data_IF_125125012222
#
_entry.id   IF_125125012222
#
_cell.length_a   1.000
_cell.length_b   1.000
_cell.length_c   1.000
_cell.angle_alpha   90.00
_cell.angle_beta   90.00
_cell.angle_gamma   90.00
#
_symmetry.space_group_name_H-M   'P 1'
#
loop_
_entity.id
_entity.type
_entity.pdbx_description
1 polymer ?
#
# COMPACT_ATOMS: atom_id res chain seq x y z
N UNK A 1 11.93 9.51 -15.25
CA UNK A 1 10.84 8.12 -14.83
C UNK A 1 9.52 8.68 -15.33
N UNK A 2 8.91 7.72 -16.42
CA UNK A 2 7.43 7.82 -16.81
C UNK A 2 6.48 6.99 -15.93
N UNK A 3 5.50 7.84 -15.15
CA UNK A 3 5.07 6.81 -14.27
C UNK A 3 3.31 7.10 -15.25
N UNK A 4 2.49 6.09 -15.08
CA UNK A 4 1.06 6.00 -15.38
C UNK A 4 0.07 5.47 -14.24
N UNK A 5 -0.78 6.20 -13.73
CA UNK A 5 -1.64 6.09 -12.95
C UNK A 5 -3.65 5.24 -13.27
N UNK A 6 -3.37 4.53 -13.39
CA UNK A 6 -4.83 3.93 -14.37
C UNK A 6 -5.50 3.04 -13.41
N UNK A 7 -6.82 3.63 -13.63
CA UNK A 7 -7.93 2.71 -12.61
C UNK A 7 -7.75 1.22 -13.03
N UNK A 8 -7.77 0.61 -12.16
CA UNK A 8 -7.92 -0.95 -11.90
C UNK A 8 -9.07 -1.33 -12.25
N UNK A 9 -8.84 -2.48 -12.86
CA UNK A 9 -10.07 -3.41 -13.49
C UNK A 9 -10.21 -5.05 -13.16
N UNK A 10 -11.30 -6.04 -12.86
CA UNK A 10 -11.24 -7.10 -12.50
C UNK A 10 -10.42 -7.71 -13.27
N UNK A 11 -9.75 -7.59 -14.54
CA UNK A 11 -8.47 -8.46 -15.27
C UNK A 11 -7.07 -8.23 -14.43
N UNK A 12 -7.28 -7.24 -13.33
CA UNK A 12 -5.81 -6.98 -13.18
C UNK A 12 -5.91 -7.60 -11.35
N UNK A 13 -7.00 -8.49 -11.19
CA UNK A 13 -6.96 -9.48 -10.02
C UNK A 13 -5.79 -10.35 -9.69
N UNK A 14 -5.22 -10.59 -10.86
CA UNK A 14 -4.38 -11.85 -10.97
C UNK A 14 -2.89 -11.19 -10.81
N UNK A 15 -2.74 -10.14 -10.97
CA UNK A 15 -1.52 -9.35 -11.54
C UNK A 15 -1.55 -8.69 -9.50
N UNK A 16 -2.49 -8.05 -8.93
CA UNK A 16 -2.98 -7.44 -7.50
C UNK A 16 -2.05 -8.92 -6.49
N UNK A 17 -2.80 -9.92 -6.59
CA UNK A 17 -2.36 -11.14 -6.25
C UNK A 17 -1.37 -11.53 -6.21
N UNK A 18 -0.58 -11.73 -7.39
CA UNK A 18 1.00 -12.12 -7.68
C UNK A 18 1.75 -10.90 -6.56
N UNK A 19 1.58 -9.22 -6.71
CA UNK A 19 2.07 -8.48 -5.94
C UNK A 19 2.11 -8.92 -5.20
N UNK A 20 0.93 -8.98 -4.14
CA UNK A 20 1.13 -9.74 -2.73
C UNK A 20 1.67 -10.70 -1.95
N UNK A 21 1.44 -11.57 -3.43
CA UNK A 21 2.27 -12.82 -2.95
C UNK A 21 4.22 -12.61 -3.15
N UNK A 22 4.70 -12.10 -3.67
CA UNK A 22 6.08 -11.47 -3.96
C UNK A 22 6.06 -10.62 -2.39
N UNK A 23 5.12 -9.87 -2.58
CA UNK A 23 6.06 -8.92 -1.30
C UNK A 23 5.91 -9.97 0.24
N UNK A 24 4.60 -10.85 0.87
CA UNK A 24 4.92 -11.40 1.78
C UNK A 24 6.19 -12.52 1.67
N UNK A 25 6.71 -12.93 0.69
CA UNK A 25 7.78 -13.92 0.22
C UNK A 25 9.22 -12.92 0.79
N UNK A 26 9.31 -11.65 0.75
CA UNK A 26 10.50 -10.65 0.56
C UNK A 26 10.40 -9.87 2.10
N UNK A 27 8.94 -10.38 3.29
CA UNK A 27 8.75 -9.94 4.14
C UNK A 27 7.80 -10.64 5.08
N UNK A 28 8.65 -11.69 5.31
CA UNK A 28 8.05 -12.84 6.22
C UNK A 28 7.85 -12.46 7.66
N UNK A 29 8.77 -11.34 7.76
CA UNK A 29 8.58 -10.88 9.37
C UNK A 29 7.37 -9.92 9.71
N UNK A 30 6.73 -9.79 8.28
CA UNK A 30 5.44 -9.04 8.17
C UNK A 30 4.35 -9.76 8.02
N UNK A 31 3.61 -10.36 8.45
CA UNK A 31 2.75 -11.08 7.84
C UNK A 31 1.70 -10.40 7.24
N UNK A 32 1.09 -10.62 5.74
CA UNK A 32 0.33 -11.27 5.12
C UNK A 32 -0.90 -12.22 6.26
N UNK A 33 -1.77 -12.01 6.68
CA UNK A 33 -2.94 -12.51 7.46
C UNK A 33 -3.47 -13.87 6.41
N UNK A 34 -2.89 -14.19 5.15
CA UNK A 34 -3.88 -14.73 4.03
C UNK A 34 -3.09 -15.62 3.97
N UNK A 35 -2.82 -16.74 3.02
CA UNK A 35 -2.52 -18.11 2.78
C UNK A 35 -2.89 -17.63 1.36
N UNK A 36 -2.10 -18.13 0.53
CA UNK A 36 -2.09 -18.14 -1.33
C UNK A 36 -3.59 -17.82 -1.75
N UNK A 37 -4.14 -19.07 -1.53
CA UNK A 37 -5.72 -18.91 -2.08
C UNK A 37 -6.60 -17.45 -1.07
N UNK A 38 -6.58 -17.23 -0.12
CA UNK A 38 -6.85 -15.92 0.69
C UNK A 38 -6.40 -14.89 -0.15
N UNK A 39 -5.24 -14.82 0.01
CA UNK A 39 -4.66 -13.70 -1.23
C UNK A 39 -4.92 -12.84 -2.27
N UNK A 40 -5.44 -14.14 -3.39
CA UNK A 40 -6.06 -14.11 -4.20
C UNK A 40 -7.78 -13.25 -3.87
N UNK A 41 -8.51 -14.08 -2.98
CA UNK A 41 -9.90 -13.81 -2.67
C UNK A 41 -9.79 -12.33 -1.94
N UNK A 42 -8.11 -11.36 -0.93
CA UNK A 42 -7.76 -9.91 -0.50
C UNK A 42 -7.51 -9.33 -1.90
N UNK A 43 -6.83 -9.75 -3.19
CA UNK A 43 -6.96 -8.79 -4.68
C UNK A 43 -8.33 -8.38 -4.79
N UNK A 44 -9.22 -9.63 -4.93
CA UNK A 44 -10.74 -9.00 -4.77
C UNK A 44 -11.40 -8.30 -4.46
N UNK A 45 -11.16 -8.67 -3.18
CA UNK A 45 -11.75 -7.76 -1.74
C UNK A 45 -11.29 -6.44 -2.21
N UNK A 46 -10.20 -5.73 -2.14
CA UNK A 46 -9.69 -4.75 -2.80
C UNK A 46 -10.04 -4.19 -3.72
N UNK A 47 -10.15 -4.93 -5.30
CA UNK A 47 -10.72 -4.61 -6.39
C UNK A 47 -12.53 -4.02 -6.16
N UNK A 48 -13.11 -4.47 -4.75
CA UNK A 48 -14.39 -4.60 -4.86
C UNK A 48 -14.73 -3.40 -3.58
N UNK A 49 -14.23 -3.16 -2.74
CA UNK A 49 -14.23 -2.29 -1.71
C UNK A 49 -13.76 -0.94 -1.48
N UNK A 50 -12.30 -1.27 -2.41
CA UNK A 50 -11.35 -0.06 -2.68
C UNK A 50 -11.30 0.79 -3.73
N UNK A 51 -10.75 1.90 -4.26
CA UNK A 51 -10.43 2.57 -5.26
C UNK A 51 -8.87 2.11 -5.86
N UNK A 52 -8.36 1.11 -6.45
CA UNK A 52 -7.78 0.49 -6.96
C UNK A 52 -6.72 1.16 -8.46
N UNK A 53 -5.73 2.02 -8.16
CA UNK A 53 -4.88 2.26 -9.15
C UNK A 53 -3.43 1.42 -9.11
N UNK A 54 -3.66 0.96 -10.83
CA UNK A 54 -2.36 0.24 -10.85
C UNK A 54 -1.42 1.35 -11.36
N UNK A 55 -0.10 0.70 -11.26
CA UNK A 55 0.96 1.86 -11.38
C UNK A 55 1.59 1.45 -12.71
N UNK A 56 2.17 2.74 -13.54
CA UNK A 56 2.63 1.72 -14.92
C UNK A 56 3.96 2.31 -15.16
N UNK A 57 4.74 1.97 -15.25
CA UNK A 57 5.92 2.61 -15.82
C UNK A 57 5.82 1.89 -17.69
N UNK A 58 6.95 2.33 -18.46
CA UNK A 58 6.99 2.31 -19.78
C UNK A 58 7.28 0.59 -19.91
N UNK A 59 7.34 -0.28 -19.02
CA UNK A 59 7.57 -2.21 -19.30
C UNK A 59 5.97 -2.14 -18.51
N UNK A 60 5.33 -1.70 -18.34
CA UNK A 60 4.06 -2.41 -17.80
C UNK A 60 3.94 -2.27 -15.70
N UNK A 61 3.12 -3.10 -15.53
CA UNK A 61 2.66 -2.51 -14.25
C UNK A 61 3.97 -2.87 -13.42
N UNK A 62 4.24 -2.01 -12.18
CA UNK A 62 5.44 -2.05 -11.55
C UNK A 62 4.93 -1.77 -10.10
N UNK A 63 3.45 -1.74 -9.44
CA UNK A 63 2.84 -2.19 -8.48
C UNK A 63 1.21 -1.24 -8.56
N UNK A 64 0.30 -1.42 -7.24
CA UNK A 64 -0.62 -1.04 -7.21
C UNK A 64 -0.66 -0.05 -5.93
N UNK A 65 -1.75 1.19 -5.60
CA UNK A 65 -2.46 1.74 -4.49
C UNK A 65 -3.58 1.53 -4.46
N UNK A 66 -4.21 1.90 -3.41
CA UNK A 66 -5.67 1.27 -2.69
C UNK A 66 -5.65 2.36 -1.56
N UNK A 67 -6.51 2.43 -2.37
CA UNK A 67 -7.75 3.79 -1.49
C UNK A 67 -9.27 3.40 -0.73
N UNK A 68 -9.32 3.49 0.22
CA UNK A 68 -10.79 3.24 0.69
C UNK A 68 -10.94 5.15 1.58
N UNK A 69 -11.12 5.80 0.32
CA UNK A 69 -11.66 7.25 0.70
C UNK A 69 -10.21 7.74 0.65
N UNK A 70 -9.71 8.52 2.02
CA UNK A 70 -7.98 8.71 2.77
C UNK A 70 -7.63 8.30 3.08
N UNK A 71 -8.40 6.91 3.10
CA UNK A 71 -7.35 5.76 3.71
C UNK A 71 -6.58 4.91 3.04
N UNK A 72 -5.24 4.99 3.17
CA UNK A 72 -4.36 4.44 2.20
C UNK A 72 -4.71 2.70 2.56
N UNK A 73 -5.24 1.95 2.27
CA UNK A 73 -4.97 0.63 2.09
C UNK A 73 -3.79 -0.52 2.03
N UNK A 74 -3.43 0.09 0.85
CA UNK A 74 -2.56 -0.76 0.41
C UNK A 74 -1.25 0.45 -0.26
N UNK A 75 -0.22 0.23 -0.79
CA UNK A 75 0.60 0.91 -1.83
C UNK A 75 2.00 -0.53 -1.64
N UNK A 76 2.09 -0.95 -2.60
CA UNK A 76 3.29 -2.17 -2.85
C UNK A 76 3.77 -1.84 -4.45
N UNK A 77 4.92 -1.99 -4.02
CA UNK A 77 5.68 -1.59 -5.70
C UNK A 77 6.87 -2.79 -5.44
N UNK A 78 6.53 -3.81 -6.70
CA UNK A 78 7.41 -5.03 -7.38
C UNK A 78 8.80 -4.44 -6.67
N UNK A 79 9.59 -5.80 -6.19
CA UNK A 79 10.62 -5.62 -5.48
C UNK A 79 11.80 -5.46 -6.48
N UNK A 80 11.80 -5.40 -7.96
CA UNK A 80 12.53 -5.04 -9.27
C UNK A 80 12.66 -3.28 -9.77
N UNK A 81 11.27 -2.86 -9.10
CA UNK A 81 11.28 -1.01 -9.09
C UNK A 81 10.77 -0.48 -8.16
N UNK A 82 11.56 -0.84 -6.84
CA UNK A 82 11.84 -0.19 -5.35
C UNK A 82 13.26 0.07 -5.72
N UNK A 83 12.79 1.82 -4.82
CA UNK A 83 14.18 2.52 -5.14
C UNK A 83 14.18 4.04 -6.11
N UNK A 84 13.35 3.95 -7.01
CA UNK A 84 12.84 4.54 -8.17
C UNK A 84 12.04 5.41 -8.38
N UNK A 85 11.38 5.79 -6.73
CA UNK A 85 10.32 6.77 -7.04
C UNK A 85 8.90 6.73 -7.06
N UNK A 86 8.59 5.56 -7.30
CA UNK A 86 7.23 5.10 -7.67
C UNK A 86 6.18 4.94 -6.62
N UNK A 87 6.73 4.63 -5.61
CA UNK A 87 6.00 4.90 -4.10
C UNK A 87 5.66 6.70 -3.73
N UNK A 88 6.89 6.90 -3.91
CA UNK A 88 6.23 8.38 -3.75
C UNK A 88 5.39 8.81 -4.71
N UNK A 89 5.64 9.00 -5.80
CA UNK A 89 4.74 9.32 -7.11
C UNK A 89 3.27 8.88 -7.00
N UNK A 90 2.90 7.91 -6.41
CA UNK A 90 2.15 7.11 -5.80
C UNK A 90 1.18 8.00 -4.31
N UNK A 91 1.46 8.17 -3.92
CA UNK A 91 1.82 8.97 -2.89
C UNK A 91 1.26 10.53 -3.19
N UNK A 92 2.03 11.41 -3.64
CA UNK A 92 1.77 12.24 -4.72
C UNK A 92 0.47 12.54 -5.23
N UNK A 93 0.04 11.59 -6.01
CA UNK A 93 -1.31 11.71 -6.45
C UNK A 93 -2.04 10.80 -5.62
N UNK A 94 -1.92 10.48 -4.47
CA UNK A 94 -3.13 10.25 -3.60
C UNK A 94 -3.33 12.01 -2.83
N UNK A 95 -2.08 12.36 -3.10
CA UNK A 95 -2.15 13.62 -1.99
C UNK A 95 -3.02 14.89 -3.01
N UNK A 96 -3.07 14.48 -4.04
CA UNK A 96 -4.17 15.62 -5.47
C UNK A 96 -5.47 15.31 -5.03
N UNK A 97 -5.73 14.14 -4.48
CA UNK A 97 -7.01 13.93 -4.55
C UNK A 97 -7.71 14.24 -3.02
N UNK A 98 -7.19 14.45 -2.23
CA UNK A 98 -7.45 14.51 -0.36
C UNK A 98 -6.67 15.59 -0.04
N UNK A 99 -7.30 16.56 0.77
CA UNK A 99 -6.50 17.32 1.91
C UNK A 99 -6.20 16.40 3.21
N UNK A 100 -6.46 15.15 3.39
CA UNK A 100 -5.97 14.51 4.33
C UNK A 100 -5.66 13.11 3.59
N UNK A 101 -4.42 11.99 4.45
CA UNK A 101 -4.32 10.89 4.31
C UNK A 101 -4.66 10.26 5.06
N UNK A 102 -4.16 9.04 5.55
CA UNK A 102 -4.20 8.02 6.54
C UNK A 102 -4.21 7.10 6.16
N UNK A 103 -3.06 6.30 7.07
CA UNK A 103 -2.62 4.49 7.01
C UNK A 103 -1.94 4.70 8.59
N UNK A 104 -2.15 2.61 8.42
CA UNK A 104 -1.63 2.30 9.51
C UNK A 104 -0.45 1.40 9.03
N UNK A 105 0.63 1.37 9.88
CA UNK A 105 2.08 0.72 9.19
C UNK A 105 2.22 -0.34 10.98
N UNK A 106 2.70 -1.18 10.71
CA UNK A 106 3.39 -1.96 11.49
C UNK A 106 4.78 -1.31 12.61
N UNK A 107 4.79 -1.64 13.50
CA UNK A 107 5.90 -1.29 13.92
C UNK A 107 7.04 -1.90 13.95
N UNK A 108 7.25 -3.30 13.24
CA UNK A 108 8.24 -3.42 12.78
C UNK A 108 8.91 -3.77 11.24
N UNK A 109 7.60 -2.63 10.78
CA UNK A 109 8.34 -2.39 9.19
C UNK A 109 8.85 -0.81 9.35
N UNK A 110 10.39 -0.61 9.43
CA UNK A 110 11.24 0.43 10.19
C UNK A 110 11.05 1.20 8.20
N UNK A 111 11.02 0.54 7.36
CA UNK A 111 11.38 0.69 5.87
C UNK A 111 10.02 1.54 5.36
N UNK A 112 9.02 1.44 5.81
CA UNK A 112 7.59 2.04 5.43
C UNK A 112 7.37 3.32 6.42
N UNK A 113 8.00 3.32 7.52
CA UNK A 113 7.90 4.17 8.99
C UNK A 113 8.74 5.52 8.34
N UNK A 114 9.76 5.29 7.86
CA UNK A 114 10.57 6.15 7.57
C UNK A 114 10.26 6.94 6.23
N UNK A 115 9.80 6.31 5.14
CA UNK A 115 9.26 6.37 3.69
C UNK A 115 7.64 7.34 4.20
N UNK A 116 6.70 7.13 5.15
CA UNK A 116 6.16 7.77 5.14
C UNK A 116 6.10 9.58 6.06
N UNK A 117 6.85 8.93 6.82
CA UNK A 117 7.77 10.03 7.69
C UNK A 117 8.05 11.09 6.45
N UNK A 118 9.19 10.94 5.72
CA UNK A 118 9.94 11.35 5.10
C UNK A 118 8.47 12.30 3.83
N UNK A 119 7.56 12.03 3.50
CA UNK A 119 6.56 12.32 2.93
C UNK A 119 5.76 13.00 3.19
N UNK A 120 6.07 13.60 5.14
CA UNK A 120 5.28 14.58 5.33
C UNK A 120 4.09 13.90 6.57
N UNK A 121 3.62 12.62 6.63
CA UNK A 121 3.22 11.59 7.13
C UNK A 121 3.49 12.26 9.02
N UNK A 122 2.58 12.34 9.75
CA UNK A 122 3.06 12.27 11.24
C UNK A 122 2.45 11.33 12.16
N UNK A 123 3.10 10.76 13.18
CA UNK A 123 2.33 9.84 14.31
C UNK A 123 1.67 10.38 14.83
N UNK A 124 -0.03 9.54 14.89
CA UNK A 124 -0.95 9.95 15.46
C UNK A 124 -1.24 9.51 16.81
N UNK A 125 -1.13 7.86 16.59
CA UNK A 125 -0.93 6.78 17.57
C UNK A 125 -0.59 6.09 17.50
N UNK A 126 0.07 5.37 18.66
CA UNK A 126 0.74 3.59 18.52
C UNK A 126 0.27 2.61 19.35
N UNK A 127 -0.31 1.80 18.69
CA UNK A 127 -0.80 0.79 19.59
C UNK A 127 -0.15 -0.99 19.62
N UNK A 128 -0.49 -0.97 20.39
CA UNK A 128 -0.23 -2.44 21.09
C UNK A 128 -0.49 -3.65 20.17
N UNK A 129 -0.83 -3.76 19.44
CA UNK A 129 -1.71 -4.98 18.66
C UNK A 129 -2.68 -5.28 18.94
N UNK A 130 -3.47 -5.05 20.52
CA UNK A 130 -4.59 -5.42 20.81
C UNK A 130 -6.01 -5.53 20.35
N UNK A 131 -5.87 -4.99 19.44
CA UNK A 131 -7.13 -4.76 18.64
C UNK A 131 -6.98 -5.00 17.01
N UNK A 132 -6.09 -4.94 16.40
CA UNK A 132 -6.11 -5.91 15.24
C UNK A 132 -6.04 -7.12 14.80
N UNK A 133 -6.17 -7.39 13.76
CA UNK A 133 -6.48 -8.51 13.14
C UNK A 133 -5.27 -9.27 13.32
N UNK A 134 -3.79 -9.28 13.25
CA UNK A 134 -3.01 -9.73 13.08
C UNK A 134 -2.19 -9.76 14.97
N UNK A 135 -2.60 -8.90 15.56
CA UNK A 135 -2.39 -9.02 17.17
C UNK A 135 -0.81 -8.67 17.36
N UNK A 136 -0.28 -6.98 15.73
CA UNK A 136 1.37 -7.11 16.05
C UNK A 136 1.07 -5.57 16.04
N UNK A 137 1.97 -4.84 17.19
CA UNK A 137 1.92 -3.35 17.31
C UNK A 137 2.16 -2.72 15.75
N UNK A 138 1.38 -1.44 16.09
CA UNK A 138 0.92 -0.50 14.68
C UNK A 138 1.23 0.80 15.12
N UNK A 139 1.31 1.51 13.91
CA UNK A 139 1.22 3.27 14.08
C UNK A 139 0.63 3.66 13.22
N UNK A 140 -0.81 4.99 13.61
CA UNK A 140 -1.42 5.23 12.80
C UNK A 140 -0.77 6.92 12.43
N UNK A 141 -0.71 6.66 10.98
CA UNK A 141 -0.11 8.22 10.59
C UNK A 141 -1.13 8.90 9.76
N UNK A 142 -1.05 9.62 9.73
CA UNK A 142 -2.26 10.71 9.01
C UNK A 142 -0.75 12.38 8.79
N UNK A 143 -1.62 12.26 6.94
CA UNK A 143 -0.92 13.63 6.21
C UNK A 143 -1.91 14.70 6.21
N UNK A 144 -1.52 15.71 6.07
CA UNK A 144 -2.93 16.97 6.22
C UNK A 144 -1.90 17.90 5.16
N UNK A 145 -2.90 18.28 4.00
CA UNK A 145 -2.45 19.46 3.20
C UNK A 145 -2.35 21.01 3.40
N UNK A 146 -1.09 21.31 3.82
CA UNK A 146 -1.04 22.96 3.64
C UNK A 146 -1.99 24.11 3.56
#
# INVERSE_FOLDING_TARGET
MSVKFIEASDEDAIEISQILEDWAKSNHEIPLAHNNDERADYGRWLLEHTSVTMIHNSSGVVGFLALEKHIIQGLYIKKDFQGFGFGQAAIIFAQKQFEELRLWVFQSNIGAQKFYQRLGFQIVEKSDGEDNDYRLPDIFYCWKST
#
